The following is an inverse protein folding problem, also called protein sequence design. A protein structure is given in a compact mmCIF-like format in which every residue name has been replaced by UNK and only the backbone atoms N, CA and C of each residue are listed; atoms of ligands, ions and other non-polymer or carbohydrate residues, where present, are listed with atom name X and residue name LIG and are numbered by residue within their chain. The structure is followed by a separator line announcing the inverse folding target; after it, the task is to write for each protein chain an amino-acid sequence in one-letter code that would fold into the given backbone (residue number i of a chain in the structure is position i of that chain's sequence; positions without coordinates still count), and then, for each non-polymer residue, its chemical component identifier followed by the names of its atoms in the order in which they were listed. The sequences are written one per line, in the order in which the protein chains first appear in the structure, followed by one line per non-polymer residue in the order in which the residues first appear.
data_IF_603043911677
#
_entry.id   IF_603043911677
#
_cell.length_a   1.000
_cell.length_b   1.000
_cell.length_c   1.000
_cell.angle_alpha   90.00
_cell.angle_beta   90.00
_cell.angle_gamma   90.00
#
_symmetry.space_group_name_H-M   'P 1'
#
loop_
_entity.id
_entity.type
_entity.pdbx_description
1 polymer ?
#
# COMPACT_ATOMS: atom_id res chain seq x y z
N UNK A 1 -17.94 31.15 17.20
CA UNK A 1 -18.48 29.98 17.91
C UNK A 1 -18.40 29.08 17.01
N UNK A 2 -17.06 28.40 16.76
CA UNK A 2 -17.01 27.36 15.81
C UNK A 2 -18.08 26.16 15.74
N UNK A 3 -18.93 25.94 14.81
CA UNK A 3 -19.25 24.57 15.10
C UNK A 3 -19.11 23.61 13.61
N UNK A 4 -18.45 24.13 13.07
CA UNK A 4 -17.93 23.95 11.59
C UNK A 4 -16.50 22.45 11.89
N UNK A 5 -15.86 22.34 13.26
CA UNK A 5 -14.88 22.17 13.39
C UNK A 5 -14.86 20.22 13.50
N UNK A 6 -15.61 19.58 13.97
CA UNK A 6 -16.07 17.83 14.48
C UNK A 6 -16.29 17.52 13.06
N UNK A 7 -17.62 17.92 12.18
CA UNK A 7 -18.07 16.89 11.32
C UNK A 7 -17.32 17.03 10.58
N UNK A 8 -16.71 18.40 9.85
CA UNK A 8 -15.89 18.39 9.05
C UNK A 8 -14.53 17.58 8.67
N UNK A 9 -14.02 17.50 9.88
CA UNK A 9 -12.73 16.56 10.29
C UNK A 9 -12.85 15.27 10.35
N UNK A 10 -14.06 15.15 10.81
CA UNK A 10 -14.76 13.37 10.52
C UNK A 10 -15.34 12.89 9.27
N UNK A 11 -15.54 14.05 8.93
CA UNK A 11 -16.04 13.13 6.81
C UNK A 11 -14.41 13.49 6.24
N UNK A 12 -14.15 14.62 6.29
CA UNK A 12 -12.46 14.51 5.65
C UNK A 12 -11.64 12.95 6.27
N UNK A 13 -11.86 12.50 7.41
CA UNK A 13 -11.13 11.59 7.63
C UNK A 13 -11.64 10.63 6.83
N UNK A 14 -13.41 10.04 7.27
CA UNK A 14 -14.11 9.12 6.29
C UNK A 14 -13.23 8.97 4.93
N UNK A 15 -13.69 10.02 4.34
CA UNK A 15 -12.95 10.13 2.59
C UNK A 15 -11.48 10.26 2.74
N UNK A 16 -10.70 10.25 3.24
CA UNK A 16 -8.83 9.89 3.39
C UNK A 16 -9.00 8.32 3.61
N UNK A 17 -10.00 7.85 4.49
CA UNK A 17 -10.09 6.58 4.07
C UNK A 17 -10.20 6.03 2.87
N UNK A 18 -11.31 6.35 2.69
CA UNK A 18 -12.03 5.57 1.40
C UNK A 18 -11.21 5.05 0.00
N UNK A 19 -10.19 6.49 0.39
CA UNK A 19 -9.44 6.89 -0.91
C UNK A 19 -7.98 6.02 -0.65
N UNK A 20 -7.99 6.01 1.07
CA UNK A 20 -6.72 4.93 0.83
C UNK A 20 -6.78 3.99 0.51
N UNK A 21 -8.24 3.46 0.88
CA UNK A 21 -8.87 1.93 0.75
C UNK A 21 -8.81 1.88 -0.51
N UNK A 22 -9.45 2.30 -1.31
CA UNK A 22 -9.55 2.17 -3.13
C UNK A 22 -7.98 2.14 -3.62
N UNK A 23 -7.22 2.89 -3.25
CA UNK A 23 -5.43 2.94 -3.74
C UNK A 23 -4.77 1.74 -3.07
N UNK A 24 -5.29 1.07 -1.97
CA UNK A 24 -4.70 0.09 -1.40
C UNK A 24 -5.12 -1.31 -2.44
N UNK A 25 -6.54 -1.41 -2.74
CA UNK A 25 -7.29 -2.19 -3.46
C UNK A 25 -6.49 -2.10 -5.06
N UNK A 26 -6.34 -1.24 -5.39
CA UNK A 26 -5.80 -1.05 -7.06
C UNK A 26 -4.30 -1.62 -6.37
N UNK A 27 -3.59 -1.01 -5.55
CA UNK A 27 -2.17 -1.73 -5.51
C UNK A 27 -2.22 -3.28 -5.28
N UNK A 28 -3.18 -3.90 -4.76
CA UNK A 28 -3.54 -5.30 -4.74
C UNK A 28 -3.58 -6.02 -6.31
N UNK A 29 -4.47 -5.32 -6.85
CA UNK A 29 -5.15 -5.70 -7.94
C UNK A 29 -4.24 -6.05 -8.94
N UNK A 30 -2.72 -4.62 -8.58
CA UNK A 30 -1.48 -4.66 -9.72
C UNK A 30 -0.97 -5.45 -9.14
N UNK A 31 -0.33 -5.86 -8.24
CA UNK A 31 0.48 -6.88 -7.84
C UNK A 31 -0.45 -8.37 -7.71
N UNK A 32 -1.25 -8.95 -8.07
CA UNK A 32 -1.95 -9.73 -7.78
C UNK A 32 -2.50 -9.87 -6.09
N UNK A 33 -3.74 -10.63 -6.03
CA UNK A 33 -4.47 -10.63 -4.71
C UNK A 33 -4.16 -11.95 -4.20
N UNK A 34 -3.29 -12.74 -4.43
CA UNK A 34 -2.92 -13.90 -4.02
C UNK A 34 -1.76 -13.43 -3.00
N UNK A 35 -1.19 -12.19 -3.08
CA UNK A 35 -0.04 -12.03 -1.95
C UNK A 35 -0.48 -11.23 -1.00
N UNK A 36 -2.25 -11.27 -0.86
CA UNK A 36 -3.20 -10.26 0.05
C UNK A 36 -4.20 -10.91 0.29
N UNK A 37 -4.89 -11.09 1.92
CA UNK A 37 -6.17 -11.54 1.72
C UNK A 37 -6.51 -11.57 3.49
N UNK A 38 -7.54 -12.16 3.98
CA UNK A 38 -8.29 -12.99 3.57
C UNK A 38 -9.15 -12.75 2.37
N UNK A 39 -9.65 -11.35 2.10
CA UNK A 39 -11.02 -10.91 1.27
C UNK A 39 -10.09 -10.76 0.28
N UNK A 40 -10.99 -10.41 -0.46
CA UNK A 40 -10.87 -9.58 -2.05
C UNK A 40 -10.96 -8.05 -2.24
N UNK A 41 -10.04 -8.06 -3.39
CA UNK A 41 -10.07 -6.13 -3.91
C UNK A 41 -11.44 -5.60 -3.84
N UNK A 42 -12.18 -6.84 -4.73
CA UNK A 42 -13.42 -6.42 -5.02
C UNK A 42 -14.80 -6.12 -3.92
N UNK A 43 -14.23 -7.18 -2.95
CA UNK A 43 -15.17 -7.01 -1.53
C UNK A 43 -14.81 -6.65 -0.16
N UNK A 44 -13.48 -6.45 -0.19
CA UNK A 44 -12.94 -5.67 0.89
C UNK A 44 -13.38 -4.60 1.12
N UNK A 45 -13.42 -4.31 2.73
CA UNK A 45 -14.47 -3.01 3.24
C UNK A 45 -13.40 -2.18 4.34
N UNK A 46 -12.14 -2.94 4.28
CA UNK A 46 -11.38 -2.42 5.34
C UNK A 46 -9.75 -3.20 4.60
N UNK A 47 -8.74 -1.99 5.05
CA UNK A 47 -7.79 -3.07 4.81
C UNK A 47 -6.79 -3.88 4.94
N UNK A 48 -7.41 -4.26 6.68
CA UNK A 48 -6.95 -5.60 7.20
C UNK A 48 -7.64 -7.00 6.12
N UNK A 49 -8.76 -6.61 5.84
CA UNK A 49 -9.30 -7.81 4.71
C UNK A 49 -8.08 -8.20 3.42
N UNK A 50 -7.57 -7.14 3.23
CA UNK A 50 -6.06 -7.06 2.04
C UNK A 50 -4.84 -7.23 3.01
N UNK A 51 -4.90 -7.96 3.86
CA UNK A 51 -3.36 -7.69 4.31
C UNK A 51 -2.45 -8.63 3.80
N UNK A 52 -1.38 -8.48 3.88
CA UNK A 52 -0.36 -8.80 2.99
C UNK A 52 -0.15 -10.18 3.43
N UNK A 53 0.11 -11.40 2.79
CA UNK A 53 0.31 -12.88 3.11
C UNK A 53 1.58 -13.16 3.29
N UNK A 54 2.43 -12.66 4.70
CA UNK A 54 3.85 -13.23 4.54
C UNK A 54 4.61 -14.91 4.14
N UNK A 55 3.78 -16.11 4.36
CA UNK A 55 4.13 -16.96 3.74
C UNK A 55 4.08 -17.39 2.61
N UNK A 56 2.99 -16.53 1.85
CA UNK A 56 3.16 -15.98 0.17
C UNK A 56 4.17 -15.30 -0.23
N UNK A 57 4.31 -13.98 0.19
CA UNK A 57 4.95 -12.81 -0.11
C UNK A 57 6.90 -13.63 -0.34
N UNK A 58 7.14 -14.34 1.09
CA UNK A 58 8.62 -14.73 1.11
C UNK A 58 8.69 -15.76 0.30
N UNK A 59 7.56 -16.83 -0.60
CA UNK A 59 7.91 -17.59 -1.14
C UNK A 59 8.09 -17.37 -2.51
N UNK A 60 7.58 -15.96 -3.02
CA UNK A 60 7.40 -15.77 -4.70
C UNK A 60 7.99 -14.21 -4.77
N UNK A 61 8.38 -13.44 -3.85
CA UNK A 61 9.26 -12.63 -4.02
C UNK A 61 10.09 -12.35 -4.32
N UNK A 62 11.11 -13.33 -4.87
CA UNK A 62 12.44 -13.41 -5.37
C UNK A 62 11.83 -13.74 -7.18
N UNK A 63 10.79 -14.12 -7.54
CA UNK A 63 10.59 -14.42 -8.55
C UNK A 63 9.38 -13.64 -9.61
N UNK A 64 9.29 -12.56 -8.88
CA UNK A 64 8.70 -11.34 -9.25
C UNK A 64 10.00 -10.46 -10.06
N UNK A 65 9.32 -9.16 -11.08
CA UNK A 65 10.29 -8.24 -11.25
C UNK A 65 10.70 -7.41 -10.48
N UNK A 66 11.78 -7.11 -10.82
CA UNK A 66 12.68 -5.88 -9.85
C UNK A 66 11.70 -4.44 -8.99
N UNK A 67 10.82 -4.33 -10.24
CA UNK A 67 9.77 -2.95 -10.29
C UNK A 67 8.70 -3.66 -9.15
N UNK A 68 7.75 -4.66 -9.24
CA UNK A 68 7.01 -4.98 -8.33
C UNK A 68 7.73 -5.22 -7.17
N UNK A 69 8.58 -6.09 -6.79
CA UNK A 69 9.35 -6.28 -5.55
C UNK A 69 9.45 -5.23 -5.19
N UNK A 70 10.20 -4.21 -5.48
CA UNK A 70 10.12 -2.61 -4.59
C UNK A 70 8.94 -2.29 -5.06
N UNK A 71 7.97 -2.59 -5.79
CA UNK A 71 6.37 -2.24 -5.25
C UNK A 71 5.72 -3.02 -4.07
N UNK A 72 5.83 -4.15 -4.52
CA UNK A 72 5.33 -4.71 -3.04
C UNK A 72 5.92 -4.63 -1.21
N UNK A 73 7.37 -4.51 -1.73
CA UNK A 73 8.09 -4.07 -0.11
C UNK A 73 7.04 -2.49 0.38
N UNK A 74 7.10 -1.47 -0.80
CA UNK A 74 6.30 -0.30 -0.52
C UNK A 74 4.92 -0.46 0.04
N UNK A 75 4.03 -1.36 -0.49
CA UNK A 75 2.89 -1.81 -0.43
C UNK A 75 2.91 -2.17 1.01
N UNK A 76 4.30 -3.08 1.55
CA UNK A 76 3.79 -3.93 2.39
C UNK A 76 4.45 -2.68 3.65
N UNK A 77 4.96 -1.36 3.22
CA UNK A 77 5.44 -0.64 4.47
C UNK A 77 3.81 -0.31 4.83
N UNK A 78 3.19 0.16 4.29
CA UNK A 78 1.80 0.77 4.47
C UNK A 78 0.80 -0.28 5.62
N UNK A 79 1.27 -1.60 5.60
CA UNK A 79 0.69 -2.27 6.61
C UNK A 79 1.42 -2.62 7.58
N UNK A 80 3.03 -2.75 7.19
CA UNK A 80 3.61 -3.50 8.43
C UNK A 80 5.08 -2.27 7.85
N UNK A 81 5.78 -1.22 8.67
CA UNK A 81 6.85 -0.50 8.15
C UNK A 81 8.02 -0.70 8.26
N UNK A 82 7.86 -1.98 9.43
CA UNK A 82 9.19 -2.53 9.71
C UNK A 82 9.40 -4.02 8.65
N UNK A 83 8.67 -4.67 8.10
CA UNK A 83 8.29 -5.54 7.72
C UNK A 83 8.74 -5.46 5.78
N UNK A 84 8.38 -4.35 5.86
CA UNK A 84 8.19 -3.62 4.55
C UNK A 84 9.56 -2.92 4.14
N UNK A 85 10.29 -2.45 5.30
CA UNK A 85 12.35 -1.96 5.46
C UNK A 85 12.62 -3.13 5.40
N UNK A 86 12.18 -4.60 5.59
CA UNK A 86 13.01 -6.01 5.86
C UNK A 86 12.81 -6.15 4.26
N UNK A 87 11.72 -6.32 3.75
CA UNK A 87 11.66 -6.81 2.15
C UNK A 87 12.73 -5.70 1.39
N UNK A 88 12.64 -4.32 1.50
CA UNK A 88 13.10 -3.37 0.50
C UNK A 88 14.89 -3.93 0.96
N UNK A 89 15.29 -4.19 2.07
CA UNK A 89 16.43 -4.27 2.24
C UNK A 89 17.22 -6.23 1.25
N UNK A 90 16.29 -6.82 1.26
CA UNK A 90 16.50 -7.83 0.55
C UNK A 90 16.81 -8.34 -0.60
N UNK A 91 16.02 -7.05 -1.62
CA UNK A 91 16.58 -6.70 -3.15
C UNK A 91 17.44 -5.63 -3.21
N UNK A 92 18.15 -4.94 -1.71
CA UNK A 92 18.94 -4.08 -2.22
C UNK A 92 18.91 -2.66 -2.61
N UNK A 93 17.45 -2.56 -2.18
CA UNK A 93 16.55 -1.27 -2.52
C UNK A 93 16.90 -0.08 -1.62
N UNK A 94 18.03 0.47 -1.70
CA UNK A 94 18.05 1.49 -0.83
C UNK A 94 17.56 3.02 -1.59
N UNK A 95 16.61 3.27 -2.40
CA UNK A 95 16.48 4.48 -3.25
C UNK A 95 14.95 5.29 -2.34
N UNK A 96 15.25 6.29 -2.35
CA UNK A 96 14.68 7.34 -1.39
C UNK A 96 13.01 7.17 -2.03
N UNK A 97 12.15 7.67 -1.28
CA UNK A 97 10.92 7.69 -1.95
C UNK A 97 10.56 7.96 -3.08
N UNK A 98 11.79 9.37 -3.67
CA UNK A 98 11.49 9.99 -4.77
C UNK A 98 12.23 8.60 -6.31
N UNK A 99 13.64 8.12 -5.39
CA UNK A 99 13.70 6.99 -6.27
C UNK A 99 13.14 5.92 -6.65
N UNK A 100 12.08 5.50 -5.86
CA UNK A 100 10.79 4.34 -6.57
C UNK A 100 10.45 5.11 -7.80
N UNK A 101 10.38 5.68 -8.01
CA UNK A 101 9.72 6.45 -8.73
C UNK A 101 10.62 6.19 -10.23
N UNK A 102 11.49 5.72 -10.42
CA UNK A 102 12.83 5.35 -11.10
C UNK A 102 12.14 4.17 -11.87
N UNK A 103 11.50 3.52 -11.43
CA UNK A 103 12.04 1.83 -11.41
C UNK A 103 10.21 1.28 -11.67
N UNK A 104 9.42 2.10 -10.73
CA UNK A 104 7.51 2.38 -10.66
C UNK A 104 6.90 2.64 -12.17
N UNK A 105 6.23 1.98 -12.73
CA UNK A 105 5.56 2.65 -13.52
C UNK A 105 4.69 3.65 -12.97
N UNK A 106 4.02 4.56 -14.37
CA UNK A 106 3.31 5.96 -13.60
C UNK A 106 1.94 4.90 -12.62
N UNK A 107 1.21 3.86 -13.04
CA UNK A 107 0.64 3.24 -12.35
C UNK A 107 0.81 2.93 -10.96
N UNK A 108 1.52 2.41 -10.46
CA UNK A 108 2.18 2.55 -9.32
C UNK A 108 2.76 3.09 -8.43
N UNK A 109 3.24 4.72 -9.42
CA UNK A 109 3.57 5.67 -8.84
C UNK A 109 2.30 6.44 -8.53
N UNK A 110 1.32 6.36 -8.82
CA UNK A 110 0.05 6.71 -8.86
C UNK A 110 -0.52 6.66 -8.01
N UNK A 111 -0.51 4.84 -7.69
CA UNK A 111 -1.03 4.06 -6.35
C UNK A 111 0.00 4.88 -5.21
N UNK A 112 1.02 4.72 -4.96
CA UNK A 112 1.64 4.90 -3.88
C UNK A 112 1.62 6.51 -3.65
N UNK A 113 1.55 7.76 -4.54
CA UNK A 113 0.75 8.92 -3.87
C UNK A 113 -0.49 9.12 -3.59
N UNK A 114 -1.63 8.56 -3.55
CA UNK A 114 -2.71 8.40 -3.06
C UNK A 114 -2.53 7.48 -1.89
N UNK A 115 -2.01 6.66 -1.59
CA UNK A 115 -1.35 5.55 -0.17
C UNK A 115 -1.13 6.65 0.77
N UNK A 116 0.05 7.58 0.54
CA UNK A 116 0.84 8.84 1.33
C UNK A 116 -0.07 9.97 1.34
N UNK A 117 -1.06 10.15 0.48
CA UNK A 117 -1.63 11.40 0.67
C UNK A 117 -2.96 11.22 1.98
N UNK A 118 -3.35 9.69 1.98
CA UNK A 118 -4.58 9.36 2.50
C UNK A 118 -3.93 8.33 3.59
N UNK A 119 -3.02 8.33 3.72
CA UNK A 119 -2.02 7.46 4.86
C UNK A 119 -2.78 8.12 6.47
N UNK A 120 -3.26 7.89 6.91
CA UNK A 120 -4.17 8.51 8.66
C UNK A 120 -2.73 7.92 9.91
N UNK A 121 -1.79 7.05 9.45
CA UNK A 121 -0.58 6.37 10.22
C UNK A 121 -1.39 5.59 11.31
N UNK A 122 -0.97 4.92 12.02
CA UNK A 122 -1.18 3.87 12.89
C UNK A 122 -1.95 4.09 14.57
#
# INVERSE_FOLDING_TARGET
MHKDNVLNVLQQSDQKRARFLDAWKHGVEFLGPQFFGPGSPETARTKEELRPLKGTIEALFEEESEGEEQFLAAMVSFYDPAWGEELAYRIECHKSLSGLTLDLDHECTEIICELLLNHEGW
#
